data_IF_010654868009
#
_entry.id   IF_010654868009
#
_cell.length_a   1.000
_cell.length_b   1.000
_cell.length_c   1.000
_cell.angle_alpha   90.00
_cell.angle_beta   90.00
_cell.angle_gamma   90.00
#
_symmetry.space_group_name_H-M   'P 1'
#
loop_
_entity.id
_entity.type
_entity.pdbx_description
1 polymer ?
#
# COMPACT_ATOMS: atom_id res chain seq x y z
N UNK A 1 -15.20 -19.27 -2.79
CA UNK A 1 -15.98 -17.97 -3.79
C UNK A 1 -15.23 -17.78 -4.91
N UNK A 2 -15.26 -16.93 -6.17
CA UNK A 2 -14.05 -16.64 -7.04
C UNK A 2 -13.82 -15.22 -6.30
N UNK A 3 -12.49 -15.30 -7.02
CA UNK A 3 -11.94 -13.96 -6.54
C UNK A 3 -12.12 -12.74 -7.90
N UNK A 4 -12.08 -11.58 -6.82
CA UNK A 4 -12.32 -10.85 -7.81
C UNK A 4 -11.36 -10.25 -8.83
N UNK A 5 -11.47 -9.64 -9.48
CA UNK A 5 -10.77 -9.74 -10.74
C UNK A 5 -10.44 -8.30 -11.09
N UNK A 6 -9.33 -7.29 -10.98
CA UNK A 6 -9.49 -6.19 -10.79
C UNK A 6 -8.50 -5.71 -12.27
N UNK A 7 -8.70 -4.41 -12.74
CA UNK A 7 -7.97 -4.48 -14.29
C UNK A 7 -6.79 -3.51 -13.94
N UNK A 8 -5.86 -4.17 -14.77
CA UNK A 8 -4.75 -3.78 -15.03
C UNK A 8 -4.32 -2.36 -15.36
N UNK A 9 -3.58 -1.08 -14.55
CA UNK A 9 -3.65 0.33 -14.42
C UNK A 9 -2.00 0.27 -15.02
N UNK A 10 -2.29 1.34 -15.75
CA UNK A 10 -1.09 2.30 -16.31
C UNK A 10 -0.36 3.42 -15.97
N UNK A 11 1.02 3.44 -15.58
CA UNK A 11 1.49 5.08 -15.15
C UNK A 11 2.53 5.46 -16.56
N UNK A 12 3.47 6.23 -16.15
CA UNK A 12 4.28 6.57 -16.93
C UNK A 12 5.46 5.59 -17.25
N UNK A 13 6.22 5.42 -15.76
CA UNK A 13 6.79 4.19 -15.69
C UNK A 13 6.48 2.82 -14.93
N UNK A 14 5.12 2.52 -14.35
CA UNK A 14 4.70 1.38 -13.64
C UNK A 14 3.58 0.64 -14.64
N UNK A 15 3.34 -0.46 -14.43
CA UNK A 15 2.25 -1.60 -15.02
C UNK A 15 1.60 -1.91 -13.23
N UNK A 16 0.54 -1.91 -12.63
CA UNK A 16 0.24 -1.92 -11.87
C UNK A 16 -1.04 -2.90 -12.36
N UNK A 17 -0.82 -4.03 -11.41
CA UNK A 17 -1.71 -5.68 -11.90
C UNK A 17 -1.80 -6.22 -10.08
N UNK A 18 -2.76 -6.94 -10.27
CA UNK A 18 -3.05 -7.93 -8.91
C UNK A 18 -1.50 -8.95 -8.83
N UNK A 19 -1.67 -9.08 -7.94
CA UNK A 19 -0.47 -10.24 -6.75
C UNK A 19 -1.13 -11.30 -7.34
N UNK A 20 -0.24 -12.53 -7.53
CA UNK A 20 -0.23 -13.49 -7.57
C UNK A 20 0.71 -14.53 -6.50
N UNK A 21 0.19 -15.99 -5.91
CA UNK A 21 1.34 -16.64 -5.31
C UNK A 21 3.22 -16.68 -6.10
N UNK A 22 2.62 -16.47 -7.41
CA UNK A 22 3.84 -16.96 -8.28
C UNK A 22 4.85 -15.43 -8.17
N UNK A 23 4.33 -14.60 -7.73
CA UNK A 23 5.21 -13.08 -6.97
C UNK A 23 5.89 -13.30 -5.27
N UNK A 24 5.77 -14.66 -5.10
CA UNK A 24 6.31 -14.36 -3.76
C UNK A 24 7.79 -14.41 -3.25
N UNK A 25 8.57 -14.69 -4.62
CA UNK A 25 9.80 -14.22 -4.11
C UNK A 25 10.23 -12.81 -4.27
N UNK A 26 9.58 -12.19 -5.34
CA UNK A 26 9.85 -10.43 -5.08
C UNK A 26 8.92 -9.97 -4.11
N UNK A 27 8.00 -10.62 -3.72
CA UNK A 27 7.24 -9.84 -2.91
C UNK A 27 7.90 -10.15 -1.03
N UNK A 28 8.85 -10.72 -1.09
CA UNK A 28 9.59 -11.46 -0.06
C UNK A 28 10.74 -10.25 0.69
N UNK A 29 11.21 -9.70 -0.76
CA UNK A 29 12.56 -8.74 -1.34
C UNK A 29 12.01 -7.69 -0.26
N UNK A 30 10.54 -6.77 0.04
CA UNK A 30 10.34 -5.97 0.88
C UNK A 30 9.67 -6.57 2.03
N UNK A 31 9.01 -7.28 2.15
CA UNK A 31 8.49 -8.34 3.50
C UNK A 31 9.09 -8.89 4.27
N UNK A 32 10.48 -9.22 4.43
CA UNK A 32 11.54 -9.85 4.90
C UNK A 32 12.76 -8.77 5.01
N UNK A 33 12.51 -7.46 4.45
CA UNK A 33 13.51 -6.43 4.86
C UNK A 33 13.20 -5.24 5.92
N UNK A 34 14.24 -6.09 6.82
CA UNK A 34 13.55 -5.23 8.03
C UNK A 34 13.70 -3.44 8.17
N UNK A 35 14.37 -2.70 7.38
CA UNK A 35 14.29 -1.17 6.36
C UNK A 35 13.03 -0.96 5.91
N UNK A 36 12.51 -2.09 5.17
CA UNK A 36 11.07 -1.63 4.81
C UNK A 36 10.06 -2.13 6.19
N UNK A 37 9.96 -2.82 6.95
CA UNK A 37 9.18 -3.34 7.72
C UNK A 37 9.33 -2.55 9.18
N UNK A 38 10.19 -1.25 9.25
CA UNK A 38 10.22 -1.14 10.58
C UNK A 38 9.11 -0.19 11.19
N UNK A 39 8.65 0.12 10.30
CA UNK A 39 7.10 1.22 10.78
C UNK A 39 5.67 0.35 10.21
N UNK A 40 5.99 -0.49 9.30
CA UNK A 40 4.74 -1.16 9.25
C UNK A 40 4.11 -2.09 10.55
N UNK A 41 2.54 -2.44 10.06
CA UNK A 41 1.55 -2.57 11.45
C UNK A 41 1.78 -4.41 11.16
N UNK A 42 2.26 -5.04 10.45
CA UNK A 42 2.67 -6.78 10.03
C UNK A 42 4.19 -6.23 10.62
N UNK A 43 4.63 -8.15 11.03
CA UNK A 43 5.64 -8.77 11.78
C UNK A 43 6.57 -8.56 10.26
N UNK A 44 7.82 -8.80 10.48
CA UNK A 44 8.70 -8.99 9.76
C UNK A 44 8.57 -10.73 9.35
N UNK A 45 8.37 -10.56 8.00
CA UNK A 45 8.50 -11.87 7.28
C UNK A 45 9.69 -12.80 7.08
N UNK A 46 9.73 -14.12 7.81
CA UNK A 46 10.68 -14.72 8.11
C UNK A 46 11.05 -16.11 7.35
N UNK A 47 10.24 -16.16 6.43
CA UNK A 47 9.62 -17.04 5.66
C UNK A 47 8.92 -16.98 4.06
N UNK A 48 9.32 -17.72 2.99
CA UNK A 48 8.82 -16.81 1.90
C UNK A 48 7.06 -17.19 1.80
N UNK A 49 6.96 -18.54 2.55
CA UNK A 49 5.65 -19.24 2.27
C UNK A 49 4.62 -18.15 3.22
N UNK A 50 4.97 -17.64 4.33
CA UNK A 50 3.72 -16.21 4.48
C UNK A 50 3.75 -15.28 3.43
N UNK A 51 4.19 -15.20 2.65
CA UNK A 51 3.81 -14.32 1.77
C UNK A 51 2.48 -15.15 0.96
N UNK A 52 2.38 -16.56 0.66
CA UNK A 52 1.30 -17.35 0.00
C UNK A 52 0.07 -17.13 1.03
N UNK A 53 0.29 -17.29 2.76
CA UNK A 53 -1.32 -17.12 3.69
C UNK A 53 -1.37 -15.70 3.15
N UNK A 54 -0.44 -14.44 3.18
CA UNK A 54 -1.57 -12.92 2.84
C UNK A 54 -1.44 -12.99 1.29
N UNK A 55 -0.77 -13.72 0.29
CA UNK A 55 -1.70 -12.96 -1.07
C UNK A 55 -3.25 -14.09 -1.27
N UNK A 56 -3.00 -14.87 -0.42
CA UNK A 56 -5.02 -15.91 -0.57
C UNK A 56 -5.43 -14.95 0.23
N UNK A 57 -5.33 -14.25 0.73
CA UNK A 57 -6.63 -13.25 1.30
C UNK A 57 -7.05 -12.34 0.50
N UNK A 58 -5.87 -12.02 -0.68
CA UNK A 58 -6.34 -10.71 -1.26
C UNK A 58 -7.49 -11.29 -2.61
N UNK A 59 -8.30 -10.10 -3.24
CA UNK A 59 -9.25 -10.01 -4.07
C UNK A 59 -10.40 -10.20 -3.96
N UNK A 60 -10.86 -10.30 -2.46
CA UNK A 60 -12.03 -11.10 -2.24
C UNK A 60 -13.31 -10.02 -1.65
N UNK A 61 -12.63 -8.75 -1.78
CA UNK A 61 -13.88 -7.95 -1.41
C UNK A 61 -13.32 -6.70 -2.36
N UNK A 62 -14.28 -6.36 -3.42
CA UNK A 62 -14.20 -5.15 -4.44
C UNK A 62 -13.90 -3.80 -3.99
N UNK A 63 -14.14 -3.67 -2.84
CA UNK A 63 -13.56 -2.27 -2.94
C UNK A 63 -12.05 -2.64 -1.77
N UNK A 64 -11.62 -3.72 -2.23
CA UNK A 64 -9.78 -3.93 -1.13
C UNK A 64 -9.11 -3.64 -2.93
N UNK A 65 -8.45 -2.61 -2.95
CA UNK A 65 -8.05 -2.50 -4.71
C UNK A 65 -6.24 -2.67 -3.96
N UNK A 66 -5.76 -3.58 -4.07
CA UNK A 66 -4.61 -3.82 -4.00
C UNK A 66 -4.29 -4.62 -5.48
N UNK A 67 -2.57 -3.43 -5.68
CA UNK A 67 -1.69 -3.86 -6.74
C UNK A 67 -0.30 -3.81 -6.69
N UNK A 68 0.35 -5.03 -7.41
CA UNK A 68 1.44 -4.78 -7.62
C UNK A 68 2.17 -3.66 -8.42
N UNK A 69 3.30 -3.56 -8.23
CA UNK A 69 4.18 -2.48 -8.98
C UNK A 69 5.11 -2.87 -9.66
N UNK A 70 4.99 -2.65 -11.14
CA UNK A 70 5.90 -3.94 -12.03
C UNK A 70 6.14 -2.46 -12.49
N UNK A 71 7.73 -2.50 -12.43
CA UNK A 71 8.52 -1.45 -13.22
C UNK A 71 8.84 -1.99 -14.57
N UNK A 72 8.19 -0.97 -16.01
CA UNK A 72 8.35 -1.05 -16.87
C UNK A 72 9.42 -1.28 -17.52
N UNK A 73 10.87 -0.53 -17.17
CA UNK A 73 12.08 -0.67 -17.62
C UNK A 73 12.85 -2.13 -17.56
N UNK A 74 12.17 -2.70 -16.39
CA UNK A 74 13.00 -3.94 -15.59
C UNK A 74 12.34 -5.20 -15.96
N UNK A 75 11.04 -4.81 -16.08
CA UNK A 75 9.81 -6.07 -15.62
C UNK A 75 9.25 -6.85 -14.30
N UNK A 76 10.31 -5.96 -13.20
CA UNK A 76 10.54 -6.18 -11.84
C UNK A 76 9.42 -5.49 -11.03
N UNK A 77 8.70 -6.58 -10.07
CA UNK A 77 8.09 -6.08 -8.82
C UNK A 77 8.34 -5.60 -7.97
N UNK A 78 8.41 -4.57 -7.77
CA UNK A 78 9.04 -3.56 -6.66
C UNK A 78 8.25 -3.29 -6.07
N UNK A 79 6.84 -3.54 -5.64
CA UNK A 79 6.24 -3.19 -4.62
C UNK A 79 4.63 -3.30 -4.76
N UNK A 80 4.22 -2.87 -3.93
CA UNK A 80 2.45 -3.33 -3.55
C UNK A 80 1.67 -2.09 -2.95
N UNK A 81 0.66 -1.79 -3.05
CA UNK A 81 -0.29 -0.94 -2.54
C UNK A 81 -1.26 -0.87 -2.58
N UNK A 82 -1.93 -0.15 -2.11
CA UNK A 82 -3.62 0.40 -2.74
C UNK A 82 -4.25 1.18 -1.84
N UNK A 83 -6.00 1.07 -2.20
CA UNK A 83 -7.19 1.57 -1.62
C UNK A 83 -7.85 0.70 -0.53
N UNK A 84 -8.05 1.06 0.72
CA UNK A 84 -8.85 -0.26 1.19
C UNK A 84 -10.24 0.96 1.49
N UNK A 85 -11.40 0.46 1.59
CA UNK A 85 -12.96 1.03 1.80
C UNK A 85 -13.08 0.76 3.04
N UNK A 86 -13.54 1.79 4.07
CA UNK A 86 -13.90 1.69 5.60
C UNK A 86 -15.54 2.09 5.21
N UNK A 87 -16.22 1.11 5.07
CA UNK A 87 -17.87 1.33 5.04
C UNK A 87 -18.18 2.53 6.20
N UNK A 88 -18.14 1.75 7.49
CA UNK A 88 -18.43 2.45 8.84
C UNK A 88 -17.83 3.43 9.12
N UNK A 89 -17.27 4.57 8.32
CA UNK A 89 -16.62 6.01 8.39
C UNK A 89 -16.86 6.83 6.97
N UNK A 90 -17.12 5.87 6.00
CA UNK A 90 -16.81 6.47 4.76
C UNK A 90 -15.38 7.19 3.89
N UNK A 91 -14.33 6.34 4.43
CA UNK A 91 -13.91 6.76 4.40
C UNK A 91 -12.00 5.79 3.14
N UNK A 92 -11.48 5.71 2.57
CA UNK A 92 -10.70 4.98 1.69
C UNK A 92 -9.27 5.04 2.21
N UNK A 93 -8.79 4.08 3.18
CA UNK A 93 -7.34 3.77 3.76
C UNK A 93 -6.28 3.83 2.31
N UNK A 94 -5.09 4.74 2.53
CA UNK A 94 -4.38 4.39 1.66
C UNK A 94 -2.64 2.87 2.21
N UNK A 95 -2.35 2.09 1.23
CA UNK A 95 -0.99 1.59 1.78
C UNK A 95 -0.58 1.09 1.03
N UNK A 96 0.25 1.06 1.17
CA UNK A 96 2.17 0.91 0.26
C UNK A 96 3.38 0.03 1.20
N UNK A 97 3.74 -0.43 0.70
CA UNK A 97 5.47 -0.82 0.58
C UNK A 97 6.36 -1.25 -1.00
N UNK A 98 7.37 -0.73 -0.76
CA UNK A 98 8.13 -0.57 -1.84
C UNK A 98 9.91 -0.97 -1.30
N UNK A 99 10.40 -1.88 -2.21
CA UNK A 99 11.19 -3.03 -1.66
C UNK A 99 12.49 -1.32 -1.68
N UNK A 100 13.58 -1.40 -0.90
CA UNK A 100 14.39 -0.72 -0.40
C UNK A 100 15.00 -0.02 -1.50
N UNK A 101 15.14 -0.65 -2.35
CA UNK A 101 16.28 -0.43 -3.85
C UNK A 101 15.88 0.90 -4.06
N UNK A 102 14.23 0.71 -4.49
CA UNK A 102 13.58 1.87 -5.08
C UNK A 102 12.85 2.87 -4.21
N UNK A 103 13.45 3.19 -3.68
CA UNK A 103 12.48 4.34 -2.39
C UNK A 103 13.42 5.30 -3.20
N UNK A 104 12.81 6.85 -3.00
CA UNK A 104 13.35 8.02 -3.31
C UNK A 104 13.12 8.39 -4.77
N UNK A 105 12.38 7.34 -5.67
CA UNK A 105 12.03 7.85 -7.02
C UNK A 105 11.10 8.00 -7.05
N UNK A 106 9.87 8.60 -6.41
CA UNK A 106 8.85 8.59 -6.31
C UNK A 106 7.47 7.23 -7.21
N UNK A 107 8.41 6.35 -7.07
CA UNK A 107 7.24 5.38 -7.86
C UNK A 107 5.90 4.98 -6.75
N UNK A 108 6.01 4.95 -5.59
CA UNK A 108 4.78 5.02 -4.66
C UNK A 108 3.45 5.90 -5.07
N UNK A 109 4.08 7.08 -4.37
CA UNK A 109 3.18 8.20 -5.60
C UNK A 109 2.35 8.19 -6.86
N UNK A 110 2.86 7.97 -7.74
CA UNK A 110 2.49 7.61 -9.40
C UNK A 110 1.87 6.58 -8.96
N UNK A 111 1.94 5.47 -8.47
CA UNK A 111 1.37 4.06 -8.40
C UNK A 111 -0.07 4.48 -7.35
N UNK A 112 -0.03 5.28 -6.41
CA UNK A 112 -1.23 5.29 -5.81
C UNK A 112 -1.82 6.65 -6.06
N UNK A 113 -1.45 7.63 -6.95
CA UNK A 113 -2.35 8.58 -7.64
C UNK A 113 -3.20 7.77 -8.52
N UNK A 114 -2.63 6.63 -9.12
CA UNK A 114 -3.48 6.00 -10.61
C UNK A 114 -3.97 5.18 -9.86
N UNK A 115 -4.61 4.60 -8.76
CA UNK A 115 -4.96 3.77 -8.06
C UNK A 115 -6.07 5.09 -7.55
N UNK A 116 -5.86 5.57 -6.56
CA UNK A 116 -7.17 6.60 -6.61
C UNK A 116 -8.15 7.30 -7.85
N UNK A 117 -7.38 7.52 -9.07
CA UNK A 117 -8.10 7.57 -10.16
C UNK A 117 -8.76 6.68 -10.46
N UNK A 118 -8.04 5.59 -10.44
CA UNK A 118 -9.34 4.15 -10.83
C UNK A 118 -10.49 4.18 -9.76
N UNK A 119 -9.84 4.54 -8.78
CA UNK A 119 -11.23 4.03 -7.31
C UNK A 119 -12.16 5.44 -8.21
N UNK A 120 -11.86 6.50 -8.32
CA UNK A 120 -12.88 7.75 -8.42
C UNK A 120 -13.48 7.64 -9.45
N UNK A 121 -13.23 6.75 -10.70
CA UNK A 121 -14.23 6.12 -11.95
C UNK A 121 -15.03 5.36 -11.54
N UNK A 122 -14.71 4.82 -10.82
CA UNK A 122 -15.67 3.87 -10.31
C UNK A 122 -16.83 3.80 -9.13
N UNK A 123 -16.22 4.53 -8.06
CA UNK A 123 -17.01 4.80 -6.73
C UNK A 123 -17.10 5.85 -6.28
N UNK A 124 -18.00 6.57 -5.56
CA UNK A 124 -17.74 8.16 -4.83
C UNK A 124 -16.61 8.23 -3.62
N UNK A 125 -15.63 8.46 -4.34
CA UNK A 125 -14.17 8.64 -3.07
C UNK A 125 -14.36 10.04 -2.61
N UNK A 126 -14.90 10.21 -1.18
CA UNK A 126 -15.37 11.19 -0.16
C UNK A 126 -13.98 11.59 -0.03
N UNK A 127 -13.22 10.87 0.76
CA UNK A 127 -12.64 10.89 1.73
C UNK A 127 -11.10 10.18 1.74
N UNK A 128 -9.84 9.76 1.71
CA UNK A 128 -8.68 8.98 1.52
C UNK A 128 -8.27 9.89 2.73
N UNK A 129 -7.72 8.49 3.48
CA UNK A 129 -6.83 8.85 4.57
C UNK A 129 -5.60 7.93 4.54
N UNK A 130 -4.20 8.37 5.58
CA UNK A 130 -3.30 7.52 5.59
C UNK A 130 -2.93 7.96 7.32
N UNK A 131 -1.85 6.28 7.64
CA UNK A 131 -1.78 7.08 9.00
C UNK A 131 0.01 6.74 8.65
N UNK A 132 0.80 7.18 9.39
CA UNK A 132 2.76 7.22 9.50
C UNK A 132 3.05 7.53 10.62
N UNK A 133 3.87 6.86 11.19
CA UNK A 133 4.80 6.88 12.12
C UNK A 133 5.28 8.09 12.23
N UNK A 134 5.49 8.58 13.74
CA UNK A 134 6.47 9.75 13.70
C UNK A 134 8.07 9.22 13.12
N UNK A 135 8.83 10.11 12.96
CA UNK A 135 9.98 9.71 12.09
C UNK A 135 9.90 9.06 10.61
N UNK A 136 8.57 8.61 10.36
CA UNK A 136 8.67 7.79 8.95
C UNK A 136 8.68 9.21 7.98
N UNK A 137 9.54 9.68 8.02
CA UNK A 137 9.56 10.82 6.62
C UNK A 137 9.12 10.18 4.75
N UNK A 138 9.63 9.57 4.34
CA UNK A 138 9.55 8.33 3.40
C UNK A 138 7.81 8.25 3.28
N UNK A 139 6.95 8.19 4.21
CA UNK A 139 5.66 7.80 4.05
C UNK A 139 4.98 9.14 4.44
N UNK A 140 5.27 10.18 5.02
CA UNK A 140 4.85 11.34 5.19
C UNK A 140 4.65 12.33 3.43
N UNK A 141 5.98 12.00 3.10
CA UNK A 141 6.54 12.35 1.88
C UNK A 141 5.26 12.22 0.41
N UNK A 142 4.96 10.81 1.04
CA UNK A 142 3.87 9.77 -0.39
C UNK A 142 2.94 10.77 0.04
N UNK A 143 2.51 11.31 0.89
CA UNK A 143 1.06 11.38 1.59
C UNK A 143 0.81 13.13 1.35
N UNK A 144 2.16 13.59 1.64
CA UNK A 144 1.88 15.06 1.18
C UNK A 144 1.80 15.17 -0.92
N UNK A 145 2.80 14.48 -1.46
CA UNK A 145 2.47 14.22 -3.07
C UNK A 145 1.31 14.11 -3.52
N UNK A 146 0.59 12.95 -2.61
CA UNK A 146 -0.84 13.12 -2.52
C UNK A 146 -1.78 13.98 -2.18
N UNK A 147 -1.25 15.17 -2.20
CA UNK A 147 -2.15 15.78 -1.38
C UNK A 147 -2.75 16.10 0.04
N UNK A 148 -2.40 14.93 0.18
CA UNK A 148 -3.08 14.96 1.51
C UNK A 148 -2.54 15.54 3.14
N UNK A 149 -3.00 16.38 3.96
CA UNK A 149 -2.95 17.12 4.96
C UNK A 149 -2.89 16.56 6.18
N UNK A 150 -2.57 17.35 7.66
CA UNK A 150 -2.31 16.71 8.96
C UNK A 150 -4.09 16.94 9.24
N UNK A 151 -4.06 15.85 9.92
CA UNK A 151 -6.17 15.71 9.78
C UNK A 151 -5.71 15.61 12.24
N UNK A 152 -5.28 14.40 12.57
CA UNK A 152 -5.21 13.96 13.57
C UNK A 152 -3.45 13.51 14.45
N UNK A 153 -3.63 14.18 15.49
CA UNK A 153 -2.37 12.82 16.37
C UNK A 153 -2.99 11.06 16.41
N UNK A 154 -2.45 10.14 16.60
CA UNK A 154 -2.71 8.86 16.80
C UNK A 154 -1.60 8.16 17.01
N UNK A 155 -1.97 6.80 17.02
CA UNK A 155 -0.76 5.63 17.56
C UNK A 155 -1.28 4.50 16.91
N UNK A 156 -0.73 3.64 17.01
CA UNK A 156 -0.36 2.01 16.36
C UNK A 156 -0.03 1.37 16.74
N UNK A 157 -0.09 -0.06 16.85
CA UNK A 157 1.10 -0.96 16.88
C UNK A 157 1.05 -2.16 15.92
N UNK A 158 2.31 -2.56 16.29
CA UNK A 158 2.38 -3.85 15.34
C UNK A 158 1.33 -5.14 15.65
N UNK A 159 0.87 -5.63 14.88
CA UNK A 159 -0.26 -6.58 15.13
C UNK A 159 0.50 -7.89 16.15
N UNK A 160 1.54 -8.13 16.32
CA UNK A 160 1.96 -8.86 17.11
C UNK A 160 2.35 -8.42 18.37
N UNK A 161 2.15 -7.01 18.85
CA UNK A 161 2.28 -6.32 20.06
C UNK A 161 3.54 -6.00 20.28
N UNK A 162 4.71 -6.35 19.17
CA UNK A 162 6.33 -6.25 19.64
C UNK A 162 6.36 -4.41 19.83
N UNK A 163 6.02 -3.38 19.20
CA UNK A 163 6.24 -2.17 19.35
C UNK A 163 5.16 -1.45 19.45
N UNK A 164 4.77 -0.41 19.57
CA UNK A 164 3.18 1.08 19.63
C UNK A 164 4.04 2.02 18.69
N UNK A 165 3.45 2.99 18.28
CA UNK A 165 4.68 3.91 17.73
C UNK A 165 3.76 5.23 17.40
N UNK A 166 4.02 6.28 18.47
CA UNK A 166 3.30 7.62 17.86
C UNK A 166 2.91 8.13 16.32
N UNK A 167 2.20 8.45 15.87
CA UNK A 167 1.32 8.64 14.29
C UNK A 167 0.58 10.08 14.24
N UNK A 168 0.96 10.25 12.73
CA UNK A 168 0.09 11.28 12.59
C UNK A 168 -1.01 10.60 11.76
N UNK A 169 -2.62 11.20 11.28
CA UNK A 169 -3.22 10.34 10.18
C UNK A 169 -3.08 11.75 9.43
N UNK A 170 -2.85 11.71 8.44
CA UNK A 170 -3.47 12.50 7.08
C UNK A 170 -4.34 12.45 6.27
N UNK A 171 -5.37 13.38 5.81
CA UNK A 171 -6.54 13.33 5.01
C UNK A 171 -6.16 14.07 3.52
N UNK A 172 -7.18 13.40 2.85
CA UNK A 172 -7.30 14.42 1.56
C UNK A 172 -9.37 14.37 1.56
N UNK A 173 -10.17 15.53 1.41
CA UNK A 173 -11.29 15.54 1.48
C UNK A 173 -11.77 15.69 -0.38
N UNK A 174 -12.49 14.78 -1.07
CA UNK A 174 -12.53 15.76 -2.16
C UNK A 174 -14.12 15.87 -2.70
#
# INVERSE_FOLDING_TARGET
>A
MSKIILPTLETERLILRPLTVEDRDAIFKWTGDPRVNKYMIYPLYKKVEEVNDWVSTLYEDEKKLDYGFVLKSTGELIGSGGLYYHEDIDVWSVGYNLAYDYWHNGYTPEAIKRIIEYAQSKYDVHVIAGTFAIGNEGSRRVMEKLGMSFYEDTEYSKLDGSETFKAKTFHKVF
#
